data_IF_408182221763
#
_entry.id   IF_408182221763
#
_cell.length_a   1.000
_cell.length_b   1.000
_cell.length_c   1.000
_cell.angle_alpha   90.00
_cell.angle_beta   90.00
_cell.angle_gamma   90.00
#
_symmetry.space_group_name_H-M   'P 1'
#
loop_
_entity.id
_entity.type
_entity.pdbx_description
1 polymer ?
#
# COMPACT_ATOMS: atom_id res chain seq x y z
N UNK A 1 1.90 21.11 -5.04
CA UNK A 1 1.99 19.92 -6.32
C UNK A 1 0.51 19.38 -6.35
N UNK A 2 0.10 19.30 -7.51
CA UNK A 2 -0.99 18.38 -7.92
C UNK A 2 -1.06 16.67 -7.38
N UNK A 3 -0.03 16.35 -6.81
CA UNK A 3 0.15 15.26 -6.27
C UNK A 3 -0.26 15.11 -5.17
N UNK A 4 -0.32 16.68 -4.37
CA UNK A 4 -1.13 16.78 -3.10
C UNK A 4 -2.54 16.66 -2.83
N UNK A 5 -2.92 16.81 -3.77
CA UNK A 5 -4.68 17.04 -4.06
C UNK A 5 -5.28 15.61 -4.43
N UNK A 6 -4.76 15.12 -5.27
CA UNK A 6 -5.08 13.27 -5.88
C UNK A 6 -5.13 12.24 -4.73
N UNK A 7 -3.88 12.68 -3.57
CA UNK A 7 -3.47 11.80 -2.64
C UNK A 7 -4.06 11.85 -1.17
N UNK A 8 -5.24 13.03 -1.27
CA UNK A 8 -5.83 13.10 0.56
C UNK A 8 -6.86 12.05 0.20
N UNK A 9 -7.45 11.31 -0.78
CA UNK A 9 -8.14 10.53 -0.36
C UNK A 9 -8.26 8.88 -0.81
N UNK A 10 -7.22 8.38 -1.91
CA UNK A 10 -7.52 7.36 -1.58
C UNK A 10 -5.96 6.73 -1.11
N UNK A 11 -6.34 5.65 -0.36
CA UNK A 11 -5.41 5.17 0.18
C UNK A 11 -4.46 3.90 -0.74
N UNK A 12 -5.54 3.46 -2.15
CA UNK A 12 -4.70 3.01 -3.05
C UNK A 12 -3.63 3.22 -3.65
N UNK A 13 -3.69 4.56 -4.12
CA UNK A 13 -3.49 5.55 -5.02
C UNK A 13 -1.49 5.97 -4.24
N UNK A 14 -2.44 6.24 -2.95
CA UNK A 14 -1.04 6.82 -1.88
C UNK A 14 -0.33 5.42 -2.18
N UNK A 15 -0.57 4.07 -1.75
CA UNK A 15 0.17 3.05 -1.60
C UNK A 15 0.88 2.66 -2.72
N UNK A 16 0.62 2.78 -4.21
CA UNK A 16 0.96 2.56 -5.16
C UNK A 16 2.11 3.76 -5.38
N UNK A 17 1.93 4.68 -5.39
CA UNK A 17 2.84 6.05 -5.32
C UNK A 17 4.18 5.88 -4.51
N UNK A 18 3.70 5.20 -3.29
CA UNK A 18 5.20 4.66 -2.00
C UNK A 18 5.49 3.78 -3.02
N UNK A 19 4.82 2.27 -2.99
CA UNK A 19 5.83 1.32 -3.83
C UNK A 19 6.59 1.77 -4.88
N UNK A 20 6.25 2.75 -5.94
CA UNK A 20 7.06 2.92 -7.14
C UNK A 20 8.47 3.63 -6.70
N UNK A 21 8.38 4.39 -5.63
CA UNK A 21 9.60 4.77 -5.08
C UNK A 21 10.63 4.08 -4.78
N UNK A 22 10.15 3.14 -4.13
CA UNK A 22 11.60 1.35 -4.07
C UNK A 22 11.50 0.42 -4.72
N UNK A 23 10.83 0.88 -6.37
CA UNK A 23 10.91 0.02 -7.31
C UNK A 23 10.05 -1.21 -7.03
N UNK A 24 9.29 -0.91 -6.01
CA UNK A 24 8.60 -2.16 -5.90
C UNK A 24 7.33 -2.06 -6.47
N UNK A 25 6.37 -3.73 -7.17
CA UNK A 25 5.03 -3.20 -7.51
C UNK A 25 4.32 -4.34 -6.65
N UNK A 26 2.65 -4.64 -6.76
CA UNK A 26 2.04 -5.36 -6.22
C UNK A 26 0.85 -5.05 -7.06
N UNK A 27 0.05 -6.19 -7.26
CA UNK A 27 -0.98 -6.06 -7.48
C UNK A 27 -2.64 -5.79 -7.05
N UNK A 28 -3.15 -5.45 -7.80
CA UNK A 28 -3.95 -4.65 -7.21
C UNK A 28 -5.04 -4.95 -5.88
N UNK A 29 -5.10 -6.95 -6.21
CA UNK A 29 -5.67 -7.44 -4.96
C UNK A 29 -4.78 -7.47 -3.71
N UNK A 30 -3.96 -7.51 -4.11
CA UNK A 30 -2.66 -7.19 -2.65
C UNK A 30 -2.38 -6.25 -2.11
N UNK A 31 -2.80 -5.08 -3.17
CA UNK A 31 -3.04 -3.78 -2.36
C UNK A 31 -4.31 -3.40 -1.48
N UNK A 32 -4.81 -4.25 -2.06
CA UNK A 32 -6.53 -4.11 -1.31
C UNK A 32 -6.44 -4.38 0.25
N UNK A 33 -5.96 -5.36 -0.05
CA UNK A 33 -5.96 -6.63 1.06
C UNK A 33 -5.22 -6.05 2.14
N UNK A 34 -4.18 -4.91 1.72
CA UNK A 34 -2.79 -4.63 2.66
C UNK A 34 -4.23 -3.21 3.32
N UNK A 35 -4.37 -2.57 2.85
CA UNK A 35 -5.70 -1.46 2.82
C UNK A 35 -6.13 -1.80 3.68
N UNK A 36 -7.01 -3.13 3.68
CA UNK A 36 -8.26 -3.07 4.52
C UNK A 36 -7.81 -3.89 5.77
N UNK A 37 -6.38 -4.50 6.08
CA UNK A 37 -6.14 -4.76 7.24
C UNK A 37 -5.53 -3.52 8.21
N UNK A 38 -4.82 -2.70 6.92
CA UNK A 38 -4.49 -1.36 8.26
C UNK A 38 -6.03 -0.64 8.51
N UNK A 39 -6.37 -0.80 7.87
CA UNK A 39 -8.65 -0.41 7.95
C UNK A 39 -8.84 -0.99 9.57
N UNK A 40 -9.10 -2.21 9.41
CA UNK A 40 -9.52 -3.04 10.27
C UNK A 40 -8.49 -3.42 11.87
N UNK A 41 -7.62 -3.39 11.41
CA UNK A 41 -6.57 -3.88 12.04
C UNK A 41 -5.26 -2.99 12.70
N UNK A 42 -4.39 -3.17 13.91
CA UNK A 42 -3.34 -2.51 14.21
C UNK A 42 -2.36 -2.42 12.82
N UNK A 43 -2.10 -1.15 12.47
CA UNK A 43 -0.75 -1.18 11.41
C UNK A 43 0.22 -2.20 11.55
N UNK A 44 0.83 -3.06 12.30
CA UNK A 44 2.19 -3.45 12.88
C UNK A 44 1.41 -4.71 11.26
N UNK A 45 0.30 -5.72 11.98
CA UNK A 45 -0.40 -6.64 11.05
C UNK A 45 -0.22 -6.30 9.28
N UNK A 46 -0.59 -5.00 8.83
CA UNK A 46 -0.56 -4.24 7.64
C UNK A 46 0.95 -4.41 6.87
N UNK A 47 1.85 -4.31 8.25
CA UNK A 47 3.49 -4.09 7.85
C UNK A 47 3.70 -5.20 7.55
N UNK A 48 3.12 -6.48 8.43
CA UNK A 48 4.52 -7.77 8.27
C UNK A 48 3.37 -8.35 6.83
N UNK A 49 2.06 -7.95 6.80
CA UNK A 49 1.68 -8.49 5.01
C UNK A 49 2.38 -7.88 3.60
N UNK A 50 2.48 -6.44 4.13
CA UNK A 50 3.52 -5.73 3.22
C UNK A 50 4.60 -6.29 3.08
N UNK A 51 5.58 -6.91 4.01
CA UNK A 51 7.10 -7.27 3.29
C UNK A 51 6.99 -8.68 3.30
N UNK A 52 5.16 -9.51 3.91
CA UNK A 52 5.71 -10.92 3.08
C UNK A 52 4.78 -10.69 1.50
N UNK A 53 4.45 -9.80 0.94
CA UNK A 53 4.07 -10.17 -0.74
C UNK A 53 5.07 -8.98 -1.30
N UNK A 54 6.51 -8.56 -0.59
CA UNK A 54 7.32 -7.68 -1.49
C UNK A 54 8.70 -8.56 -0.84
N UNK A 55 8.66 -9.79 -0.28
CA UNK A 55 9.36 -10.78 -0.28
C UNK A 55 9.13 -11.93 -1.15
N UNK A 56 7.81 -12.53 -1.31
CA UNK A 56 7.77 -13.75 -2.53
C UNK A 56 7.82 -13.07 -3.52
N UNK A 57 8.81 -12.65 -4.04
CA UNK A 57 9.19 -12.52 -5.73
C UNK A 57 10.95 -12.90 -5.94
#
# INVERSE_FOLDING_TARGET
>A
SLLCVATKSDPEIELRFILRQYNKRLKMEQLKDIIKIAQETSGQEASLKLIQFLNER
#
